data_IF_952540327147
#
_entry.id   IF_952540327147
#
_cell.length_a   1.000
_cell.length_b   1.000
_cell.length_c   1.000
_cell.angle_alpha   90.00
_cell.angle_beta   90.00
_cell.angle_gamma   90.00
#
_symmetry.space_group_name_H-M   'P 1'
#
loop_
_entity.id
_entity.type
_entity.pdbx_description
1 polymer ?
#
# COMPACT_ATOMS: atom_id res chain seq x y z
N UNK A 1 17.66 3.53 15.40
CA UNK A 1 17.02 4.66 15.35
C UNK A 1 15.87 3.35 14.83
N UNK A 2 14.59 3.54 15.49
CA UNK A 2 13.52 2.04 14.99
C UNK A 2 12.81 2.57 14.03
N UNK A 3 12.68 1.21 12.89
CA UNK A 3 12.07 1.43 11.73
C UNK A 3 11.22 0.69 11.26
N UNK A 4 10.34 0.29 10.03
CA UNK A 4 9.54 -0.31 9.63
C UNK A 4 9.83 -0.42 8.16
N UNK A 5 9.44 -2.01 7.35
CA UNK A 5 9.59 -1.40 5.77
C UNK A 5 7.93 -1.59 5.62
N UNK A 6 7.55 -0.91 4.98
CA UNK A 6 6.40 -0.90 4.09
C UNK A 6 6.53 -1.56 2.91
N UNK A 7 5.34 -2.23 2.66
CA UNK A 7 5.37 -3.34 1.06
C UNK A 7 6.69 -3.49 0.63
N UNK A 8 7.30 -4.45 1.15
CA UNK A 8 8.80 -5.32 0.74
C UNK A 8 8.25 -6.49 -0.11
N UNK A 9 8.26 -5.68 -1.35
CA UNK A 9 7.72 -6.76 -2.59
C UNK A 9 8.97 -7.68 -3.12
N UNK A 10 9.72 -7.50 -3.19
CA UNK A 10 11.05 -8.08 -3.24
C UNK A 10 12.20 -7.70 -3.11
N UNK A 11 13.19 -8.20 -2.90
CA UNK A 11 15.07 -7.81 -2.73
C UNK A 11 15.15 -7.50 -1.31
N UNK A 12 14.70 -8.90 -0.47
CA UNK A 12 14.82 -9.17 0.86
C UNK A 12 16.07 -8.70 1.57
N UNK A 13 17.07 -9.47 0.74
CA UNK A 13 18.48 -9.14 1.60
C UNK A 13 18.79 -7.76 1.38
N UNK A 14 18.34 -7.13 0.62
CA UNK A 14 19.05 -5.64 -0.09
C UNK A 14 18.68 -5.10 0.42
N UNK A 15 17.08 -4.72 1.16
CA UNK A 15 15.86 -4.05 1.99
C UNK A 15 16.62 -4.23 3.30
N UNK A 16 17.13 -5.57 4.09
CA UNK A 16 17.83 -5.80 5.38
C UNK A 16 18.82 -5.01 5.64
N UNK A 17 20.04 -4.92 4.45
CA UNK A 17 21.40 -4.95 4.77
C UNK A 17 21.11 -3.29 4.45
N UNK A 18 20.53 -2.70 3.31
CA UNK A 18 20.06 -0.80 3.20
C UNK A 18 19.65 -0.57 4.81
N UNK A 19 18.85 -1.22 5.32
CA UNK A 19 18.32 -0.76 6.91
C UNK A 19 19.92 -0.92 7.99
N UNK A 20 20.51 -1.99 7.45
CA UNK A 20 21.48 -1.94 8.75
C UNK A 20 22.77 -1.05 8.46
N UNK A 21 22.67 -0.54 6.74
CA UNK A 21 24.32 0.32 6.39
C UNK A 21 23.29 1.79 7.08
N UNK A 22 22.28 1.77 7.23
CA UNK A 22 21.43 2.98 7.83
C UNK A 22 20.88 3.22 9.10
N UNK A 23 21.58 2.03 9.76
CA UNK A 23 21.86 1.99 11.44
C UNK A 23 19.95 2.29 11.61
N UNK A 24 19.14 1.34 10.76
CA UNK A 24 17.84 1.58 10.89
C UNK A 24 17.56 0.00 11.64
N UNK A 25 17.40 -0.14 12.85
CA UNK A 25 16.73 -1.39 13.65
C UNK A 25 15.06 -1.23 13.45
N UNK A 26 15.09 -2.69 12.21
CA UNK A 26 13.07 -2.90 11.87
C UNK A 26 12.65 -4.02 12.94
N UNK A 27 11.25 -2.81 13.33
CA UNK A 27 10.57 -3.58 14.39
C UNK A 27 9.41 -4.21 13.61
N UNK A 28 8.97 -3.58 12.42
CA UNK A 28 8.00 -4.35 11.66
C UNK A 28 7.61 -4.45 10.57
N UNK A 29 6.93 -4.93 9.85
CA UNK A 29 6.68 -4.68 8.34
C UNK A 29 5.06 -4.95 8.46
N UNK A 30 4.50 -3.14 7.37
CA UNK A 30 3.58 -2.94 7.49
C UNK A 30 3.30 -3.15 6.02
N UNK A 31 2.33 -3.77 5.95
CA UNK A 31 1.85 -3.90 4.42
C UNK A 31 0.30 -3.32 3.80
N UNK A 32 0.29 -2.72 2.78
CA UNK A 32 -0.70 -1.73 2.79
C UNK A 32 -2.02 -2.90 1.75
N UNK A 33 -1.42 -3.66 0.73
CA UNK A 33 -2.48 -4.83 0.08
C UNK A 33 -1.32 -5.54 0.16
N UNK A 34 -1.93 -7.10 -0.28
CA UNK A 34 -1.73 -8.63 -0.73
C UNK A 34 -1.26 -8.83 -2.04
N UNK A 35 -0.71 -7.90 -3.41
CA UNK A 35 -0.22 -7.84 -4.52
C UNK A 35 1.45 -8.54 -4.60
N UNK A 36 1.68 -9.22 -5.13
CA UNK A 36 3.02 -9.46 -5.21
C UNK A 36 4.42 -9.06 -5.13
N UNK A 37 4.21 -8.01 -5.73
CA UNK A 37 5.14 -6.86 -5.55
C UNK A 37 5.00 -5.87 -4.51
N UNK A 38 4.18 -6.09 -3.47
CA UNK A 38 3.96 -5.26 -1.80
C UNK A 38 4.35 -6.36 -1.17
N UNK A 39 3.92 -7.46 -1.01
CA UNK A 39 3.93 -8.56 0.31
C UNK A 39 4.93 -9.47 -0.02
N UNK A 40 5.15 -9.58 -1.50
CA UNK A 40 6.55 -10.84 -2.02
C UNK A 40 7.80 -11.05 -1.14
N UNK A 41 8.44 -10.00 -1.12
CA UNK A 41 9.51 -10.31 0.64
C UNK A 41 9.69 -10.73 1.56
N UNK A 42 8.22 -10.09 2.49
CA UNK A 42 7.37 -9.88 3.82
C UNK A 42 8.16 -10.73 4.47
N UNK A 43 7.56 -12.44 3.78
CA UNK A 43 8.02 -13.63 4.89
C UNK A 43 9.17 -13.86 5.17
N UNK A 44 9.82 -13.91 3.98
CA UNK A 44 11.73 -13.70 4.17
C UNK A 44 12.54 -13.00 4.95
N UNK A 45 11.86 -11.59 5.15
CA UNK A 45 12.21 -10.45 6.00
C UNK A 45 11.30 -10.87 7.40
N UNK A 46 10.76 -11.35 7.44
CA UNK A 46 9.66 -11.57 8.48
C UNK A 46 11.15 -13.10 9.82
N UNK A 47 11.37 -13.61 8.55
CA UNK A 47 11.78 -15.07 9.40
C UNK A 47 13.02 -14.78 9.54
N UNK A 48 14.01 -13.79 9.05
CA UNK A 48 15.10 -13.37 9.13
C UNK A 48 15.57 -12.45 10.11
N UNK A 49 14.37 -11.32 10.21
CA UNK A 49 14.55 -10.10 11.19
C UNK A 49 13.95 -10.85 12.69
N UNK A 50 13.31 -11.62 12.82
CA UNK A 50 12.29 -12.71 13.64
C UNK A 50 11.11 -10.92 14.06
N UNK A 51 10.69 -10.27 13.01
CA UNK A 51 9.92 -9.23 13.37
C UNK A 51 7.87 -9.92 12.88
N UNK A 52 7.06 -9.00 13.25
CA UNK A 52 5.97 -9.28 12.67
C UNK A 52 5.72 -8.27 11.11
N UNK A 53 4.53 -9.01 10.81
CA UNK A 53 3.80 -8.60 9.58
C UNK A 53 2.70 -8.17 9.69
N UNK A 54 2.34 -7.02 9.75
CA UNK A 54 1.10 -5.93 9.90
C UNK A 54 0.38 -5.84 8.42
N UNK A 55 -0.72 -6.00 8.37
CA UNK A 55 -1.99 -5.42 7.74
C UNK A 55 -1.53 -6.62 6.37
N UNK A 56 -2.31 -6.61 5.21
CA UNK A 56 -3.28 -5.15 5.12
C UNK A 56 -4.50 -5.23 6.18
N UNK A 57 -6.05 -5.25 5.36
CA UNK A 57 -7.18 -5.88 5.68
C UNK A 57 -7.30 -7.76 5.55
N UNK A 58 -7.86 -8.17 6.29
CA UNK A 58 -8.26 -9.27 5.80
C UNK A 58 -8.53 -10.41 4.97
N UNK A 59 -9.72 -8.86 4.07
CA UNK A 59 -9.65 -9.02 2.48
C UNK A 59 -8.85 -9.36 1.29
N UNK A 60 -7.69 -9.18 1.31
CA UNK A 60 -6.82 -9.36 0.73
C UNK A 60 -5.43 -10.77 0.96
N UNK A 61 -5.91 -11.54 1.96
CA UNK A 61 -5.65 -12.65 2.10
C UNK A 61 -5.58 -13.57 1.10
N UNK A 62 -6.11 -13.40 0.24
CA UNK A 62 -6.72 -14.57 -1.08
C UNK A 62 -5.76 -13.81 -2.05
N UNK A 63 -5.19 -12.94 -1.94
CA UNK A 63 -4.11 -12.17 -2.78
C UNK A 63 -2.52 -13.28 -2.23
N UNK A 64 -2.82 -12.54 -0.83
CA UNK A 64 -1.17 -13.24 -0.46
C UNK A 64 -0.93 -15.16 -0.07
N UNK A 65 -2.33 -15.47 0.13
CA UNK A 65 -2.24 -16.96 -0.33
C UNK A 65 -1.80 -17.60 -1.39
N UNK A 66 -1.22 -17.07 -2.40
CA UNK A 66 -1.13 -17.15 -3.91
C UNK A 66 0.31 -16.46 -4.38
N UNK A 67 1.59 -15.62 -3.73
CA UNK A 67 2.40 -15.07 -3.84
C UNK A 67 3.18 -16.32 -4.52
N UNK A 68 3.61 -17.77 -3.91
CA UNK A 68 4.33 -18.31 -4.79
C UNK A 68 4.01 -18.78 -6.07
N UNK A 69 2.78 -19.09 -6.06
CA UNK A 69 2.31 -19.40 -7.44
C UNK A 69 2.69 -18.19 -8.45
N UNK A 70 2.06 -17.02 -7.68
CA UNK A 70 2.71 -15.91 -8.72
C UNK A 70 4.18 -15.63 -9.41
N UNK A 71 4.99 -15.97 -8.04
CA UNK A 71 6.54 -15.58 -8.59
C UNK A 71 6.58 -16.53 -9.86
N UNK A 72 6.04 -18.23 -9.54
CA UNK A 72 6.17 -19.09 -10.36
C UNK A 72 5.66 -18.55 -11.68
N UNK A 73 4.70 -18.35 -12.03
CA UNK A 73 4.19 -17.79 -13.01
C UNK A 73 4.83 -16.88 -13.56
N UNK A 74 5.98 -15.69 -13.13
CA UNK A 74 6.52 -14.90 -13.58
C UNK A 74 7.81 -15.06 -13.69
N UNK A 75 8.32 -16.55 -13.92
CA UNK A 75 9.31 -17.35 -13.89
C UNK A 75 10.66 -17.35 -13.25
N UNK A 76 9.70 -16.92 -11.65
CA UNK A 76 11.02 -16.40 -10.39
C UNK A 76 10.69 -18.06 -9.52
N UNK A 77 10.47 -19.12 -9.51
CA UNK A 77 10.00 -20.03 -9.11
C UNK A 77 11.06 -20.41 -7.74
N UNK A 78 10.44 -20.42 -6.91
CA UNK A 78 11.29 -20.55 -5.27
C UNK A 78 11.33 -19.19 -5.08
N UNK A 79 10.92 -18.02 -5.39
CA UNK A 79 11.21 -16.90 -4.68
C UNK A 79 9.83 -16.52 -4.17
N UNK A 80 9.90 -15.83 -2.71
CA UNK A 80 8.82 -15.19 -1.98
C UNK A 80 7.94 -16.65 -1.40
N UNK A 81 7.04 -16.41 -0.37
CA UNK A 81 6.16 -17.03 0.40
C UNK A 81 5.06 -16.95 0.72
N UNK A 82 3.73 -17.54 0.50
CA UNK A 82 2.68 -17.06 0.81
C UNK A 82 2.86 -16.81 2.40
N UNK A 83 1.95 -15.91 3.01
CA UNK A 83 1.59 -14.87 4.12
C UNK A 83 0.47 -15.19 4.56
N UNK A 84 0.84 -15.55 6.14
CA UNK A 84 -0.35 -14.86 7.39
C UNK A 84 0.33 -13.67 7.79
N UNK A 85 -0.41 -12.74 7.97
CA UNK A 85 0.10 -11.45 8.86
C UNK A 85 -0.24 -12.03 10.37
N UNK A 86 0.63 -12.00 11.24
CA UNK A 86 0.63 -11.73 12.45
C UNK A 86 -1.15 -10.86 13.30
N UNK A 87 -0.96 -9.75 12.50
CA UNK A 87 -2.09 -8.89 12.59
C UNK A 87 -2.84 -8.14 11.24
N UNK A 88 -4.00 -8.28 10.93
CA UNK A 88 -4.32 -7.76 9.99
C UNK A 88 -4.88 -6.17 10.32
N UNK A 89 -5.53 -5.35 9.74
CA UNK A 89 -6.14 -3.79 9.47
C UNK A 89 -7.13 -3.89 9.54
N UNK A 90 -7.57 -2.99 10.37
CA UNK A 90 -9.22 -2.61 10.33
C UNK A 90 -9.33 -0.62 10.30
N UNK A 91 -10.21 -0.38 9.69
CA UNK A 91 -10.49 1.02 9.33
C UNK A 91 -10.62 1.87 10.54
N UNK A 92 -10.10 3.04 10.79
CA UNK A 92 -9.86 3.74 11.79
C UNK A 92 -9.02 3.29 13.22
N UNK A 93 -7.81 2.37 12.89
CA UNK A 93 -7.06 2.24 13.71
C UNK A 93 -5.55 2.52 13.66
N UNK A 94 -4.88 2.79 14.87
CA UNK A 94 -4.04 3.18 14.60
C UNK A 94 -2.19 2.36 15.30
N UNK A 95 -1.14 2.62 13.91
CA UNK A 95 0.04 1.83 14.43
C UNK A 95 0.94 2.54 14.89
N UNK A 96 1.51 2.43 15.59
CA UNK A 96 3.20 2.91 16.89
C UNK A 96 3.96 2.64 16.26
N UNK A 97 4.77 3.84 16.15
CA UNK A 97 6.32 3.51 15.54
C UNK A 97 7.02 4.71 16.60
N UNK A 98 8.19 3.89 16.97
CA UNK A 98 8.72 5.03 18.50
C UNK A 98 8.38 6.18 18.91
N UNK A 99 6.79 6.01 19.12
CA UNK A 99 5.80 6.71 20.02
C UNK A 99 5.31 7.43 19.04
N UNK A 100 5.24 7.30 17.94
CA UNK A 100 4.65 8.18 16.41
C UNK A 100 3.29 7.25 16.13
N UNK A 101 2.40 8.09 16.14
CA UNK A 101 1.13 7.16 15.93
C UNK A 101 1.01 7.81 14.69
N UNK A 102 0.28 6.68 13.61
CA UNK A 102 0.00 6.48 11.93
C UNK A 102 -1.36 5.86 12.13
N UNK A 103 -1.99 6.46 11.98
CA UNK A 103 -3.76 5.99 11.27
C UNK A 103 -4.11 5.07 10.11
N UNK A 104 -4.84 4.35 9.89
CA UNK A 104 -5.62 3.47 8.86
C UNK A 104 -6.63 3.93 8.57
N UNK A 105 -6.82 3.97 7.33
CA UNK A 105 -8.02 3.61 6.45
C UNK A 105 -7.83 2.49 5.78
N UNK A 106 -9.22 2.16 5.87
CA UNK A 106 -9.47 0.41 5.16
C UNK A 106 -9.78 1.57 3.39
N UNK A 107 -9.29 1.02 2.32
CA UNK A 107 -9.16 1.86 1.21
C UNK A 107 -9.91 0.84 -0.27
N UNK A 108 -10.49 0.26 -0.12
CA UNK A 108 -11.07 -0.95 -0.69
C UNK A 108 -11.13 -0.08 -2.21
N UNK A 109 -10.79 -1.11 -3.05
CA UNK A 109 -11.10 -0.65 -4.81
C UNK A 109 -10.14 -1.32 -5.74
N UNK A 110 -8.71 -1.06 -5.44
CA UNK A 110 -7.82 -2.11 -6.77
C UNK A 110 -7.76 -2.68 -6.10
N UNK A 111 -7.43 -3.19 -4.89
CA UNK A 111 -8.18 -4.30 -4.40
C UNK A 111 -9.22 -4.45 -3.01
N UNK A 112 -9.75 -5.14 -2.34
CA UNK A 112 -10.92 -5.43 -1.37
C UNK A 112 -10.20 -4.91 0.06
N UNK A 113 -8.91 -6.03 0.35
CA UNK A 113 -8.24 -5.38 1.40
C UNK A 113 -7.26 -4.21 1.67
N UNK A 114 -7.39 -3.24 0.22
CA UNK A 114 -6.16 -2.23 1.05
C UNK A 114 -6.34 -1.29 1.98
N UNK A 115 -5.00 -0.79 2.57
CA UNK A 115 -5.24 0.18 3.49
C UNK A 115 -4.09 0.99 2.85
N UNK A 116 -4.69 2.39 3.85
CA UNK A 116 -3.64 3.33 3.43
C UNK A 116 -3.33 3.69 5.17
N UNK A 117 -1.78 3.75 5.18
CA UNK A 117 -1.25 4.12 6.50
C UNK A 117 -0.55 5.66 6.40
N UNK A 118 -1.26 6.62 7.41
CA UNK A 118 -1.00 8.12 7.32
C UNK A 118 -0.64 8.53 8.42
N UNK A 119 0.28 10.01 9.20
CA UNK A 119 0.49 10.88 9.58
C UNK A 119 0.22 12.01 9.40
N UNK A 120 -0.79 12.57 9.98
CA UNK A 120 -1.63 13.88 9.93
C UNK A 120 -0.23 15.07 10.60
N UNK A 121 0.66 14.70 11.51
CA UNK A 121 1.29 15.40 12.14
C UNK A 121 2.58 15.59 11.41
N UNK A 122 2.87 14.88 9.97
CA UNK A 122 4.21 14.81 9.57
C UNK A 122 3.86 14.97 8.31
N UNK A 123 2.22 14.98 8.04
CA UNK A 123 1.78 15.55 6.52
C UNK A 123 2.18 14.40 5.59
N UNK A 124 2.16 13.13 5.89
CA UNK A 124 2.87 12.19 5.20
C UNK A 124 1.70 10.56 5.29
N UNK A 125 1.35 10.20 4.05
CA UNK A 125 0.58 8.71 3.78
C UNK A 125 1.19 7.40 2.81
N UNK A 126 1.21 6.56 2.98
CA UNK A 126 1.62 5.44 2.37
C UNK A 126 0.54 4.86 1.82
N UNK A 127 0.23 5.46 0.79
CA UNK A 127 -0.95 5.32 -0.33
C UNK A 127 -1.34 3.40 -1.22
N UNK A 128 0.01 3.19 -1.09
CA UNK A 128 0.52 1.75 -1.98
C UNK A 128 -0.26 1.99 -3.39
N UNK A 129 -1.32 1.01 -4.03
CA UNK A 129 -1.77 1.43 -5.28
C UNK A 129 -3.19 1.95 -5.27
N UNK A 130 -3.68 3.09 -4.62
CA UNK A 130 -4.88 3.20 -4.33
C UNK A 130 -4.18 4.79 -5.09
N UNK A 131 -3.66 5.78 -5.14
CA UNK A 131 -3.21 7.25 -5.61
C UNK A 131 -1.94 7.01 -6.36
N UNK A 132 -1.59 7.57 -7.43
CA UNK A 132 -0.61 7.66 -8.03
C UNK A 132 -0.65 9.37 -8.43
N UNK A 133 0.77 9.87 -8.60
CA UNK A 133 0.53 11.16 -9.49
C UNK A 133 0.35 10.98 -11.14
N UNK A 134 -1.25 12.02 -11.08
CA UNK A 134 -1.92 12.02 -12.20
C UNK A 134 -2.80 10.40 -12.61
N UNK A 135 -2.75 9.83 -11.67
CA UNK A 135 -3.41 8.16 -11.86
C UNK A 135 -3.80 7.58 -10.58
N UNK A 136 -4.76 6.66 -10.41
CA UNK A 136 -5.20 6.11 -9.65
C UNK A 136 -4.50 4.09 -10.03
N UNK A 137 -5.13 3.34 -9.04
CA UNK A 137 -4.76 2.18 -9.31
C UNK A 137 -6.07 1.59 -10.15
N UNK A 138 -5.18 0.64 -10.94
CA UNK A 138 -5.65 -0.37 -11.64
C UNK A 138 -6.95 -1.11 -11.09
N UNK A 139 -8.45 -1.34 -11.77
CA UNK A 139 -9.76 -1.94 -11.46
C UNK A 139 -9.79 -3.07 -11.79
N UNK A 140 -9.40 -3.90 -12.44
CA UNK A 140 -9.02 -4.71 -13.81
C UNK A 140 -8.70 -6.31 -13.27
N UNK A 141 -8.21 -6.35 -11.90
CA UNK A 141 -8.04 -7.77 -11.37
C UNK A 141 -9.38 -7.84 -10.63
N UNK A 142 -8.88 -9.59 -9.91
CA UNK A 142 -10.32 -9.69 -9.19
C UNK A 142 -10.77 -9.43 -7.94
N UNK A 143 -11.92 -8.99 -7.92
CA UNK A 143 -12.52 -7.89 -6.59
C UNK A 143 -12.19 -7.13 -6.57
N UNK A 144 -11.51 -6.08 -7.46
CA UNK A 144 -11.46 -5.15 -8.06
C UNK A 144 -12.66 -4.61 -8.12
N UNK A 145 -13.11 -2.76 -7.81
CA UNK A 145 -13.79 -2.03 -8.11
C UNK A 145 -13.65 -0.58 -8.06
N UNK A 146 -13.61 0.11 -9.93
CA UNK A 146 -13.18 1.22 -9.83
C UNK A 146 -14.27 2.37 -9.04
N UNK A 147 -15.27 2.06 -9.04
CA UNK A 147 -16.04 2.83 -8.38
C UNK A 147 -15.92 3.45 -6.77
N UNK A 148 -15.38 1.99 -6.22
CA UNK A 148 -15.35 2.04 -5.12
C UNK A 148 -14.04 2.73 -4.78
N UNK A 149 -12.95 2.56 -5.80
CA UNK A 149 -11.65 3.26 -5.41
C UNK A 149 -11.88 4.51 -5.23
N UNK A 150 -12.61 5.35 -6.48
CA UNK A 150 -12.69 6.77 -6.32
C UNK A 150 -13.34 6.77 -5.32
N UNK A 151 -14.81 6.90 -4.84
CA UNK A 151 -15.10 6.61 -3.59
C UNK A 151 -14.42 6.83 -2.36
N UNK A 152 -13.66 5.66 -2.09
CA UNK A 152 -12.75 5.76 -1.18
C UNK A 152 -11.74 7.02 -1.11
N UNK A 153 -10.80 7.25 -2.39
CA UNK A 153 -9.98 8.25 -2.57
C UNK A 153 -11.19 9.83 -2.29
N UNK A 154 -12.00 9.97 -2.26
CA UNK A 154 -12.66 11.11 -2.42
C UNK A 154 -13.37 11.82 -0.80
N UNK A 155 -13.69 10.13 -0.68
CA UNK A 155 -14.80 10.45 0.98
C UNK A 155 -13.33 10.29 2.36
N UNK A 156 -12.34 9.55 1.90
CA UNK A 156 -11.21 9.52 3.06
C UNK A 156 -10.04 9.79 2.75
N UNK A 157 -9.17 10.01 1.54
CA UNK A 157 -8.13 10.79 1.23
C UNK A 157 -8.25 12.20 1.53
N UNK A 158 -9.49 12.41 0.98
CA UNK A 158 -9.42 14.08 0.94
C UNK A 158 -9.64 15.22 2.10
N UNK A 159 -10.45 14.18 3.19
CA UNK A 159 -10.27 14.86 4.18
C UNK A 159 -9.35 14.94 5.30
N UNK A 160 -8.11 14.46 4.66
CA UNK A 160 -6.50 14.39 5.39
C UNK A 160 -6.26 15.70 5.21
N UNK A 161 -6.36 16.50 4.20
CA UNK A 161 -5.99 17.90 3.67
C UNK A 161 -4.99 18.23 2.47
N UNK A 162 -5.25 19.31 1.91
CA UNK A 162 -4.23 19.44 0.86
C UNK A 162 -2.94 19.17 0.87
N UNK A 163 -2.29 19.57 2.32
CA UNK A 163 -0.90 19.42 2.08
C UNK A 163 0.05 18.31 2.62
N UNK A 164 -1.07 17.34 2.63
CA UNK A 164 -0.57 15.52 2.89
C UNK A 164 -0.28 15.23 1.90
N UNK A 165 1.61 15.10 1.92
CA UNK A 165 2.40 14.35 1.05
C UNK A 165 2.03 12.78 1.11
N UNK A 166 2.18 12.18 -0.16
CA UNK A 166 2.00 10.49 -0.32
C UNK A 166 2.96 10.06 -0.92
N UNK A 167 3.47 8.67 -0.67
CA UNK A 167 4.07 8.02 -1.04
C UNK A 167 3.50 6.74 -1.95
N UNK A 168 3.56 6.68 -2.99
CA UNK A 168 3.06 5.69 -4.00
C UNK A 168 3.74 4.33 -3.82
N UNK A 169 2.66 3.26 -4.45
CA UNK A 169 3.38 1.95 -4.43
C UNK A 169 4.37 2.08 -5.30
N UNK A 170 3.98 2.66 -6.84
CA UNK A 170 4.83 3.13 -7.93
C UNK A 170 4.86 4.12 -8.43
N UNK A 171 6.05 4.96 -9.03
CA UNK A 171 6.29 6.62 -9.89
C UNK A 171 6.44 7.77 -8.45
N UNK A 172 6.39 8.61 -8.64
CA UNK A 172 7.24 10.10 -8.05
C UNK A 172 6.23 9.90 -6.94
N UNK A 173 6.69 10.47 -5.89
CA UNK A 173 4.98 11.11 -4.55
C UNK A 173 4.68 12.29 -5.61
N UNK A 174 3.65 12.95 -4.65
CA UNK A 174 2.99 13.75 -4.70
C UNK A 174 2.22 14.69 -3.78
N UNK A 175 1.03 15.24 -4.05
CA UNK A 175 -0.01 15.80 -2.48
C UNK A 175 -1.27 15.70 -3.07
N UNK A 176 -2.15 15.56 -1.75
CA UNK A 176 -3.31 15.19 -2.35
C UNK A 176 -4.02 16.57 -2.91
N UNK A 177 -3.76 17.48 -2.78
CA UNK A 177 -3.97 19.11 -3.13
C UNK A 177 -3.50 18.97 -4.59
N UNK A 178 -2.82 18.57 -5.18
CA UNK A 178 -2.42 18.42 -6.93
C UNK A 178 -3.16 17.72 -7.18
N UNK A 179 -3.18 16.33 -6.65
CA UNK A 179 -4.17 15.75 -7.36
C UNK A 179 -5.60 15.81 -7.17
N UNK A 180 -6.23 16.68 -6.29
CA UNK A 180 -7.62 17.16 -6.41
C UNK A 180 -7.67 18.53 -7.74
N UNK A 181 -6.40 19.01 -7.79
CA UNK A 181 -6.47 20.01 -8.64
C UNK A 181 -6.86 19.36 -10.01
N UNK A 182 -5.70 18.26 -11.04
CA UNK A 182 -5.25 17.99 -11.85
C UNK A 182 -4.99 16.64 -12.30
N UNK A 183 -5.68 15.46 -11.30
CA UNK A 183 -5.90 14.17 -11.23
C UNK A 183 -6.80 13.90 -12.15
N UNK A 184 -6.70 13.03 -13.84
CA UNK A 184 -7.76 13.32 -13.99
C UNK A 184 -8.80 11.89 -14.02
N UNK A 185 -8.76 11.27 -12.34
CA UNK A 185 -9.56 10.42 -12.24
C UNK A 185 -10.48 10.80 -11.14
N UNK A 186 -9.52 11.85 -10.39
CA UNK A 186 -10.33 12.13 -8.92
C UNK A 186 -10.18 13.47 -8.87
N UNK A 187 -9.89 14.60 -9.35
CA UNK A 187 -9.90 15.66 -9.78
C UNK A 187 -11.39 16.10 -9.26
N UNK A 188 -11.55 17.48 -8.05
CA UNK A 188 -12.54 18.00 -7.77
C UNK A 188 -13.42 18.20 -8.77
N UNK A 189 -13.05 18.70 -10.16
CA UNK A 189 -13.93 19.20 -10.82
C UNK A 189 -14.08 17.77 -12.05
N UNK A 190 -13.52 16.66 -11.40
CA UNK A 190 -14.01 15.03 -12.07
C UNK A 190 -15.77 15.13 -12.16
N UNK A 191 -16.43 15.23 -12.40
CA UNK A 191 -17.40 14.33 -12.34
C UNK A 191 -17.95 12.47 -11.57
N UNK A 192 -18.45 11.93 -10.91
CA UNK A 192 -18.62 10.75 -10.49
C UNK A 192 -19.39 9.76 -11.77
N UNK A 193 -19.51 10.51 -13.38
CA UNK A 193 -20.46 10.13 -14.05
C UNK A 193 -19.28 9.97 -15.39
N UNK A 194 -18.33 10.41 -15.48
CA UNK A 194 -17.17 9.60 -16.72
C UNK A 194 -16.53 7.96 -16.67
N UNK A 195 -17.13 7.36 -17.21
CA UNK A 195 -16.41 5.96 -17.39
C UNK A 195 -15.00 6.60 -18.24
N UNK A 196 -13.92 6.75 -17.01
CA UNK A 196 -12.76 6.46 -17.70
C UNK A 196 -12.69 5.17 -17.96
N UNK A 197 -11.92 4.50 -19.59
CA UNK A 197 -11.52 3.28 -19.87
C UNK A 197 -10.39 3.64 -18.76
N UNK A 198 -10.48 2.59 -17.97
CA UNK A 198 -9.12 2.32 -16.99
C UNK A 198 -8.41 0.83 -17.38
N UNK A 199 -8.30 0.97 -18.80
CA UNK A 199 -6.91 0.48 -19.61
C UNK A 199 -5.52 0.85 -18.92
N UNK A 200 -4.93 0.04 -17.91
CA UNK A 200 -4.04 0.44 -17.18
C UNK A 200 -2.55 1.23 -18.28
N UNK A 201 -2.30 2.31 -17.87
CA UNK A 201 -0.56 2.54 -17.70
C UNK A 201 -0.02 1.82 -16.25
N UNK A 202 0.83 1.17 -16.77
CA UNK A 202 1.63 0.49 -15.73
C UNK A 202 2.48 1.89 -14.71
#
# INVERSE_FOLDING_TARGET
>A
MEGVLVDPGGEPEKLMNTAKELGIDIKEIWLTHGHLDHAGGAEDIRKALNVPVIGPHKEDQFWMDTIEQSWSQYGHAGMGKNIIPDRYLEDGETLTLGGTEFGVLHMPGHTPGHVVIYNKNLKIAFVGDVLFRGSVGRTDFPKSNPQQLIDSIKTKLWPLGHDMRFIPGHGPMSTFGAERKDNPFVADHVSNGKKGNTSGVM
#
